data_IF_047319451387
#
_entry.id   IF_047319451387
#
_cell.length_a   1.000
_cell.length_b   1.000
_cell.length_c   1.000
_cell.angle_alpha   90.00
_cell.angle_beta   90.00
_cell.angle_gamma   90.00
#
_symmetry.space_group_name_H-M   'P 1'
#
loop_
_entity.id
_entity.type
_entity.pdbx_description
1 polymer ?
#
# COMPACT_ATOMS: atom_id res chain seq x y z
N UNK A 1 30.33 -12.34 -32.96
CA UNK A 1 29.30 -11.64 -34.07
C UNK A 1 28.43 -11.50 -32.96
N UNK A 2 28.36 -10.12 -33.37
CA UNK A 2 26.88 -9.36 -32.91
C UNK A 2 25.66 -9.44 -34.21
N UNK A 3 24.90 -10.32 -33.92
CA UNK A 3 23.31 -10.24 -34.83
C UNK A 3 22.70 -9.09 -35.10
N UNK A 4 22.66 -8.48 -36.11
CA UNK A 4 21.97 -7.20 -36.66
C UNK A 4 20.75 -7.78 -37.32
N UNK A 5 19.83 -7.14 -36.44
CA UNK A 5 18.33 -6.91 -36.48
C UNK A 5 17.93 -6.17 -37.49
N UNK A 6 17.49 -6.47 -38.54
CA UNK A 6 16.72 -4.91 -39.52
C UNK A 6 15.27 -5.61 -39.01
N UNK A 7 14.27 -3.86 -38.86
CA UNK A 7 13.18 -3.72 -39.24
C UNK A 7 13.38 -2.66 -40.36
N UNK A 8 11.77 -2.34 -40.80
CA UNK A 8 11.40 -1.07 -41.86
C UNK A 8 10.66 -1.26 -41.22
N UNK A 9 10.68 0.85 -41.39
CA UNK A 9 9.39 1.06 -40.62
C UNK A 9 8.56 1.67 -41.63
N UNK A 10 7.30 2.38 -41.01
CA UNK A 10 6.25 2.52 -41.99
C UNK A 10 7.00 3.37 -43.55
N UNK A 11 7.77 4.24 -43.13
CA UNK A 11 8.35 5.12 -43.95
C UNK A 11 9.60 4.94 -44.75
N UNK A 12 10.20 3.41 -44.78
CA UNK A 12 10.22 2.62 -45.84
C UNK A 12 12.37 3.17 -45.13
N UNK A 13 12.10 3.24 -44.28
CA UNK A 13 13.53 3.65 -43.42
C UNK A 13 14.12 2.42 -42.66
N UNK A 14 15.10 1.99 -42.82
CA UNK A 14 15.74 1.07 -42.43
C UNK A 14 16.65 0.97 -41.03
N UNK A 15 16.15 0.65 -39.85
CA UNK A 15 16.82 0.94 -38.82
C UNK A 15 17.30 -0.59 -38.31
N UNK A 16 18.64 0.17 -37.95
CA UNK A 16 19.66 -1.59 -37.67
C UNK A 16 19.77 -1.29 -36.13
N UNK A 17 19.23 -2.04 -35.50
CA UNK A 17 20.28 -2.15 -33.91
C UNK A 17 21.02 -3.98 -33.58
N UNK A 18 21.75 -3.93 -32.91
CA UNK A 18 22.48 -5.27 -32.33
C UNK A 18 21.00 -6.06 -31.23
N UNK A 19 21.10 -6.80 -31.65
CA UNK A 19 20.67 -7.77 -30.35
C UNK A 19 20.72 -7.23 -29.46
N UNK A 20 22.29 -6.85 -29.25
CA UNK A 20 22.26 -6.58 -27.67
C UNK A 20 21.74 -5.31 -27.18
N UNK A 21 21.82 -4.05 -28.28
CA UNK A 21 21.23 -3.00 -27.75
C UNK A 21 19.89 -3.41 -27.36
N UNK A 22 18.36 -4.04 -27.88
CA UNK A 22 17.46 -4.52 -26.95
C UNK A 22 17.04 -4.95 -26.52
N UNK A 23 18.32 -6.16 -25.91
CA UNK A 23 18.04 -6.92 -24.99
C UNK A 23 18.21 -5.91 -23.92
N UNK A 24 19.31 -4.88 -24.13
CA UNK A 24 20.33 -4.25 -22.98
C UNK A 24 18.85 -2.95 -22.85
N UNK A 25 18.01 -2.31 -23.57
CA UNK A 25 17.02 -1.52 -23.71
C UNK A 25 15.80 -2.00 -22.92
N UNK A 26 15.46 -3.58 -22.97
CA UNK A 26 14.21 -4.37 -22.61
C UNK A 26 14.59 -4.34 -20.99
N UNK A 27 16.01 -5.11 -20.78
CA UNK A 27 16.75 -5.19 -19.43
C UNK A 27 16.81 -3.98 -18.66
N UNK A 28 16.93 -2.83 -19.14
CA UNK A 28 17.04 -1.18 -18.42
C UNK A 28 15.70 -0.99 -18.15
N UNK A 29 14.58 -1.23 -19.15
CA UNK A 29 13.13 -0.52 -19.22
C UNK A 29 12.43 -1.59 -17.92
N UNK A 30 12.71 -2.55 -17.56
CA UNK A 30 12.46 -3.20 -16.61
C UNK A 30 12.85 -3.15 -15.29
N UNK A 31 14.04 -2.53 -15.14
CA UNK A 31 14.86 -2.39 -14.00
C UNK A 31 14.00 -0.96 -13.70
N UNK A 32 14.16 -0.25 -14.48
CA UNK A 32 13.05 1.60 -14.12
C UNK A 32 11.90 1.09 -13.72
N UNK A 33 11.17 0.14 -14.32
CA UNK A 33 9.57 -0.03 -13.75
C UNK A 33 9.92 -0.55 -12.61
N UNK A 34 10.98 -1.63 -12.35
CA UNK A 34 11.12 -2.03 -10.81
C UNK A 34 11.24 -1.08 -9.81
N UNK A 35 12.13 -0.43 -10.04
CA UNK A 35 12.57 1.10 -9.26
C UNK A 35 11.40 1.77 -9.09
N UNK A 36 10.48 2.44 -10.09
CA UNK A 36 9.21 2.86 -9.93
C UNK A 36 8.12 1.84 -8.73
N UNK A 37 8.58 0.47 -9.04
CA UNK A 37 7.42 -0.28 -7.89
C UNK A 37 7.97 -0.29 -6.62
N UNK A 38 9.24 0.20 -5.97
CA UNK A 38 10.39 0.14 -5.30
C UNK A 38 9.88 1.47 -4.61
N UNK A 39 9.62 2.59 -5.85
CA UNK A 39 9.27 3.74 -5.31
C UNK A 39 8.27 4.25 -4.69
N UNK A 40 6.73 3.31 -5.28
CA UNK A 40 5.39 2.93 -4.65
C UNK A 40 5.61 2.00 -3.24
N UNK A 41 6.41 1.20 -3.19
CA UNK A 41 6.31 0.05 -1.63
C UNK A 41 7.06 1.44 -0.96
N UNK A 42 8.08 2.76 -1.15
CA UNK A 42 8.49 3.55 -0.09
C UNK A 42 7.43 4.03 0.42
N UNK A 43 6.31 4.83 -0.58
CA UNK A 43 5.02 5.55 -0.18
C UNK A 43 3.87 4.42 0.51
N UNK A 44 4.05 3.69 0.21
CA UNK A 44 2.65 2.53 1.08
C UNK A 44 3.83 2.42 2.73
N UNK A 45 5.01 2.21 2.91
CA UNK A 45 5.47 1.86 4.00
C UNK A 45 5.22 2.58 5.07
N UNK A 46 5.20 4.24 3.89
CA UNK A 46 5.36 5.46 4.84
C UNK A 46 3.79 5.96 5.60
N UNK A 47 2.44 5.40 4.25
CA UNK A 47 1.52 5.95 4.14
C UNK A 47 0.39 4.72 5.10
N UNK A 48 0.31 3.35 4.83
CA UNK A 48 -0.55 2.21 4.83
C UNK A 48 -0.28 2.24 6.82
N UNK A 49 0.71 2.58 7.54
CA UNK A 49 1.26 2.71 8.85
C UNK A 49 1.51 4.10 9.22
N UNK A 50 1.39 4.56 10.99
CA UNK A 50 2.41 5.88 11.47
C UNK A 50 3.56 5.78 11.41
N UNK A 51 4.41 4.95 10.84
CA UNK A 51 5.58 4.34 10.56
C UNK A 51 5.97 5.61 10.02
N UNK A 52 7.02 6.42 10.98
CA UNK A 52 7.85 8.22 10.74
C UNK A 52 9.05 7.59 11.43
N UNK A 53 9.79 7.24 10.12
CA UNK A 53 11.18 6.86 10.73
C UNK A 53 12.22 7.65 10.47
N UNK A 54 13.00 7.94 11.65
CA UNK A 54 14.30 8.75 11.50
C UNK A 54 15.23 8.07 11.27
N UNK A 55 15.93 9.25 10.69
CA UNK A 55 17.15 8.58 9.87
C UNK A 55 17.79 9.55 9.60
N UNK A 56 19.49 9.19 10.38
CA UNK A 56 20.66 10.62 10.05
C UNK A 56 19.73 11.70 10.88
N UNK A 57 18.96 11.81 11.82
CA UNK A 57 18.85 12.66 12.25
C UNK A 57 17.29 13.50 11.18
N UNK A 58 16.84 13.20 10.23
CA UNK A 58 15.67 13.40 9.43
C UNK A 58 14.56 12.27 9.81
N UNK A 59 13.27 13.27 10.02
CA UNK A 59 12.05 12.45 10.01
C UNK A 59 11.29 12.09 8.26
N UNK A 60 11.31 11.34 8.20
CA UNK A 60 10.56 10.90 6.77
C UNK A 60 9.14 10.39 7.05
N UNK A 61 8.60 11.66 6.19
CA UNK A 61 6.38 11.63 6.66
C UNK A 61 6.36 11.98 5.41
N UNK A 62 5.06 11.24 4.76
CA UNK A 62 4.18 11.01 4.06
C UNK A 62 2.98 11.94 5.22
N UNK A 63 2.16 13.19 4.74
CA UNK A 63 0.93 13.47 5.38
C UNK A 63 -0.24 12.56 4.78
N UNK A 64 -0.97 12.28 5.40
CA UNK A 64 -2.29 11.44 4.84
C UNK A 64 -3.40 12.27 5.85
N UNK A 65 -4.46 13.16 5.24
CA UNK A 65 -5.00 13.94 5.95
C UNK A 65 -6.06 13.92 5.00
N UNK A 66 -7.38 14.08 5.66
CA UNK A 66 -8.49 14.77 4.78
C UNK A 66 -9.57 15.31 5.86
N UNK A 67 -9.89 16.33 5.57
CA UNK A 67 -10.28 17.46 6.46
C UNK A 67 -11.87 18.31 5.71
N UNK A 68 -12.65 17.87 6.83
CA UNK A 68 -14.19 18.21 6.41
C UNK A 68 -14.80 19.62 7.12
N UNK A 69 -14.86 20.64 6.68
CA UNK A 69 -16.20 21.22 7.68
C UNK A 69 -17.42 20.56 7.46
N UNK A 70 -17.98 20.23 8.41
CA UNK A 70 -19.49 19.22 8.57
C UNK A 70 -20.43 20.57 7.09
N UNK A 71 -21.21 20.24 6.64
CA UNK A 71 -22.04 20.58 5.81
C UNK A 71 -21.53 22.38 5.84
N UNK A 72 -20.67 22.87 4.94
CA UNK A 72 -20.74 24.39 4.45
C UNK A 72 -20.13 25.37 5.13
N UNK A 73 -19.21 25.08 5.63
CA UNK A 73 -18.46 26.22 6.81
C UNK A 73 -17.05 26.59 5.69
N UNK A 74 -16.53 27.73 5.86
CA UNK A 74 -15.75 28.20 4.80
C UNK A 74 -14.42 27.62 5.30
N UNK A 75 -13.37 27.65 4.55
CA UNK A 75 -11.58 26.58 4.97
C UNK A 75 -11.53 27.17 6.25
N UNK A 76 -11.31 28.21 6.58
CA UNK A 76 -10.76 29.32 7.91
C UNK A 76 -11.23 28.71 9.15
N UNK A 77 -12.09 27.57 8.93
CA UNK A 77 -12.96 27.62 10.50
C UNK A 77 -11.87 27.05 11.39
N UNK A 78 -12.01 27.16 12.70
CA UNK A 78 -11.14 26.36 13.64
C UNK A 78 -11.67 25.20 14.19
N UNK A 79 -12.50 24.79 13.93
CA UNK A 79 -13.60 22.90 13.76
C UNK A 79 -13.29 22.34 12.72
N UNK A 80 -11.99 22.46 12.15
CA UNK A 80 -11.76 21.53 10.91
C UNK A 80 -11.58 20.42 11.32
N UNK A 81 -12.38 19.44 11.28
CA UNK A 81 -12.13 17.58 12.19
C UNK A 81 -11.28 17.24 10.68
N UNK A 82 -10.15 16.37 11.29
CA UNK A 82 -9.07 15.66 10.52
C UNK A 82 -10.18 14.10 10.75
N UNK A 83 -10.28 13.57 9.45
CA UNK A 83 -11.15 12.57 9.40
C UNK A 83 -10.28 11.22 9.89
N UNK A 84 -8.82 11.64 9.87
CA UNK A 84 -7.78 10.32 10.13
C UNK A 84 -7.88 10.62 11.93
N UNK A 85 -7.74 11.62 12.49
CA UNK A 85 -8.14 11.38 13.89
C UNK A 85 -9.07 11.20 14.66
N UNK A 86 -10.45 11.73 13.36
CA UNK A 86 -11.49 11.02 14.13
C UNK A 86 -12.09 9.39 14.00
N UNK A 87 -11.84 8.79 12.95
CA UNK A 87 -11.42 7.19 12.89
C UNK A 87 -10.67 6.57 14.10
N UNK A 88 -9.16 7.45 14.05
CA UNK A 88 -8.77 6.73 15.25
C UNK A 88 -9.59 6.79 16.52
N UNK A 89 -9.64 7.74 17.09
CA UNK A 89 -10.71 8.06 17.76
C UNK A 89 -12.07 7.60 18.52
N UNK A 90 -12.62 7.21 17.12
CA UNK A 90 -13.95 6.89 16.86
C UNK A 90 -13.75 5.21 17.26
N UNK A 91 -12.62 4.83 16.36
CA UNK A 91 -12.41 3.12 16.69
C UNK A 91 -11.51 2.61 18.60
N UNK A 92 -10.89 3.78 19.10
CA UNK A 92 -10.47 3.79 20.38
C UNK A 92 -11.41 3.16 20.76
N UNK A 93 -12.93 4.08 21.13
CA UNK A 93 -13.88 3.89 21.80
C UNK A 93 -14.89 2.74 21.35
N UNK A 94 -14.85 2.72 20.08
CA UNK A 94 -16.00 1.18 19.93
C UNK A 94 -15.32 0.03 20.28
N UNK A 95 -13.76 -0.06 19.95
CA UNK A 95 -13.46 -1.32 20.02
C UNK A 95 -13.42 -1.88 21.36
N UNK A 96 -12.87 -0.40 22.60
CA UNK A 96 -12.68 -0.76 23.59
C UNK A 96 -14.00 -0.60 24.65
N UNK A 97 -15.13 -0.04 24.21
CA UNK A 97 -16.51 -0.24 24.89
C UNK A 97 -16.82 -1.48 25.11
N UNK A 98 -16.53 -1.71 27.01
CA UNK A 98 -17.27 -2.81 27.40
C UNK A 98 -19.06 -2.92 27.29
N UNK A 99 -19.12 -3.84 26.79
CA UNK A 99 -21.18 -4.20 26.43
C UNK A 99 -21.52 -5.56 27.20
N UNK A 100 -22.06 -5.33 28.02
CA UNK A 100 -22.47 -6.57 28.78
C UNK A 100 -23.28 -7.73 28.22
N UNK A 101 -22.91 -9.18 27.96
CA UNK A 101 -23.48 -10.25 27.57
C UNK A 101 -22.59 -10.36 25.88
N UNK A 102 -21.37 -9.74 25.34
CA UNK A 102 -20.68 -9.69 24.12
C UNK A 102 -19.09 -9.81 24.24
N UNK A 103 -18.56 -10.32 23.67
CA UNK A 103 -16.98 -10.52 23.45
C UNK A 103 -16.77 -8.83 23.04
N UNK A 104 -15.34 -8.88 23.62
CA UNK A 104 -14.32 -7.65 22.73
C UNK A 104 -14.36 -7.82 21.53
N UNK A 105 -14.23 -6.53 20.73
CA UNK A 105 -13.95 -6.70 19.30
C UNK A 105 -12.21 -6.61 18.97
N UNK A 106 -11.87 -7.76 18.47
CA UNK A 106 -10.62 -7.98 18.12
C UNK A 106 -10.14 -6.99 16.56
N UNK A 107 -8.87 -6.17 17.02
CA UNK A 107 -8.15 -5.71 15.75
C UNK A 107 -7.89 -7.12 15.15
N UNK A 108 -8.15 -6.71 13.59
CA UNK A 108 -7.38 -8.04 12.67
C UNK A 108 -6.15 -7.58 12.44
N UNK A 109 -5.01 -8.71 12.62
CA UNK A 109 -3.52 -8.90 12.08
C UNK A 109 -3.06 -8.89 10.78
N UNK A 110 -2.67 -7.98 9.99
CA UNK A 110 -2.14 -8.03 8.32
C UNK A 110 -0.82 -7.83 8.25
N UNK A 111 -0.05 -9.61 7.84
CA UNK A 111 1.27 -8.77 7.43
C UNK A 111 1.53 -8.20 6.60
N UNK A 112 2.46 -6.95 6.51
CA UNK A 112 2.83 -6.08 5.34
C UNK A 112 3.92 -6.70 4.29
N UNK A 113 4.66 -7.64 4.51
CA UNK A 113 5.74 -8.09 3.50
C UNK A 113 6.76 -7.01 2.76
N UNK A 114 6.52 -5.57 3.59
CA UNK A 114 7.04 -4.69 2.75
C UNK A 114 8.87 -5.10 2.89
N UNK A 115 9.66 -5.63 3.11
CA UNK A 115 10.99 -6.05 3.66
C UNK A 115 11.03 -7.73 2.40
N UNK A 116 10.73 -8.43 2.08
CA UNK A 116 10.14 -9.25 1.17
C UNK A 116 9.36 -9.00 -0.21
N UNK A 117 8.54 -8.34 -0.36
CA UNK A 117 8.79 -7.45 -1.77
C UNK A 117 9.67 -6.82 -2.48
N UNK A 118 10.15 -5.51 -1.22
CA UNK A 118 11.77 -4.98 -1.65
C UNK A 118 12.45 -6.00 -2.34
N UNK A 119 13.23 -6.94 -1.64
CA UNK A 119 14.08 -7.99 -1.93
C UNK A 119 13.72 -8.78 -3.37
N UNK A 120 12.17 -8.70 -3.65
CA UNK A 120 11.70 -9.41 -5.63
C UNK A 120 11.79 -7.91 -5.91
N UNK A 121 12.23 -6.33 -5.88
CA UNK A 121 11.96 -5.64 -6.81
C UNK A 121 13.62 -5.12 -6.70
N UNK A 122 14.31 -5.50 -5.92
CA UNK A 122 15.48 -5.23 -5.47
C UNK A 122 16.52 -5.97 -7.00
N UNK A 123 17.50 -5.17 -7.30
CA UNK A 123 18.66 -6.16 -8.23
C UNK A 123 19.32 -7.27 -7.69
N UNK A 124 19.69 -8.77 -8.03
CA UNK A 124 20.35 -9.61 -7.69
C UNK A 124 21.62 -9.65 -7.90
N UNK A 125 22.72 -9.79 -7.17
CA UNK A 125 23.47 -9.86 -6.75
C UNK A 125 24.84 -10.68 -7.93
N UNK A 126 23.61 -11.49 -8.66
CA UNK A 126 24.45 -12.52 -9.47
C UNK A 126 23.99 -12.57 -11.10
N UNK A 127 22.82 -11.88 -11.18
CA UNK A 127 22.78 -11.52 -12.57
C UNK A 127 22.49 -10.01 -13.02
N UNK A 128 22.27 -9.24 -12.09
CA UNK A 128 21.84 -7.96 -12.56
C UNK A 128 22.90 -6.57 -12.09
N UNK A 129 24.03 -7.10 -11.99
CA UNK A 129 24.69 -6.57 -11.24
C UNK A 129 25.75 -5.19 -12.12
N UNK A 130 25.41 -5.28 -13.11
CA UNK A 130 25.72 -4.24 -14.44
C UNK A 130 24.20 -2.90 -14.18
N UNK A 131 22.93 -3.03 -13.23
CA UNK A 131 21.83 -2.62 -13.84
C UNK A 131 21.34 -1.73 -12.51
N UNK A 132 22.06 -2.00 -10.99
CA UNK A 132 22.05 -1.66 -9.76
C UNK A 132 22.02 0.01 -9.57
N UNK A 133 23.14 0.52 -9.81
CA UNK A 133 22.74 1.93 -10.59
C UNK A 133 21.80 2.65 -11.34
N UNK A 134 21.70 2.34 -12.45
CA UNK A 134 20.31 2.31 -13.21
C UNK A 134 19.20 2.24 -12.37
N UNK A 135 18.93 0.83 -11.55
CA UNK A 135 17.51 0.93 -10.60
C UNK A 135 17.56 2.18 -9.45
N UNK A 136 19.16 2.30 -8.92
CA UNK A 136 18.72 3.18 -7.80
C UNK A 136 18.58 4.67 -8.36
N UNK A 137 19.11 5.04 -9.25
CA UNK A 137 19.13 6.27 -9.89
C UNK A 137 17.22 6.67 -10.10
N UNK A 138 17.29 5.73 -10.74
CA UNK A 138 15.66 5.42 -10.97
C UNK A 138 14.30 5.38 -9.80
N UNK A 139 14.80 4.54 -8.99
CA UNK A 139 14.47 4.30 -7.46
C UNK A 139 13.84 6.18 -7.06
N UNK A 140 15.49 6.90 -6.68
CA UNK A 140 15.59 7.93 -6.08
C UNK A 140 14.45 8.85 -6.97
N UNK A 141 14.70 9.23 -8.31
CA UNK A 141 13.75 10.03 -9.15
C UNK A 141 12.59 9.78 -8.88
N UNK A 142 11.79 8.31 -8.84
CA UNK A 142 10.28 7.70 -8.51
C UNK A 142 10.23 8.27 -7.24
N UNK A 143 10.96 8.01 -6.61
CA UNK A 143 10.47 8.40 -4.82
C UNK A 143 10.58 10.12 -4.68
N UNK A 144 11.15 11.01 -5.36
CA UNK A 144 10.77 12.26 -5.39
C UNK A 144 10.04 12.77 -6.53
N UNK A 145 9.19 12.09 -7.60
CA UNK A 145 8.07 12.29 -8.14
C UNK A 145 7.26 12.01 -7.11
N UNK A 146 7.04 11.50 -6.08
CA UNK A 146 6.00 11.16 -5.29
C UNK A 146 6.14 12.17 -4.30
N UNK A 147 6.65 13.39 -4.36
CA UNK A 147 6.76 14.02 -3.02
C UNK A 147 7.86 13.40 -1.86
N UNK A 148 8.82 12.57 -2.30
CA UNK A 148 9.48 11.88 -0.91
C UNK A 148 10.83 12.50 -1.72
N UNK A 149 11.73 13.33 -0.58
CA UNK A 149 12.86 13.23 -1.13
C UNK A 149 13.72 12.42 -0.17
N UNK A 150 14.38 11.87 -0.90
CA UNK A 150 15.67 10.91 -0.85
C UNK A 150 17.01 11.50 -0.85
N UNK A 151 18.08 11.80 0.04
CA UNK A 151 19.27 11.95 -0.24
C UNK A 151 19.72 10.74 -0.68
N UNK A 152 19.94 9.74 -1.09
CA UNK A 152 20.35 8.58 -1.15
C UNK A 152 19.27 7.08 -1.43
N UNK A 153 19.30 6.23 -2.04
CA UNK A 153 19.01 5.51 -2.14
C UNK A 153 18.87 4.51 -0.85
N UNK A 154 20.13 4.17 -0.16
CA UNK A 154 20.22 3.56 0.76
C UNK A 154 19.36 3.95 1.85
N UNK A 155 18.71 5.57 1.75
CA UNK A 155 18.03 5.81 2.85
C UNK A 155 16.02 5.60 2.47
N UNK A 156 16.32 5.29 1.54
CA UNK A 156 15.08 4.77 0.98
C UNK A 156 14.81 2.94 1.69
N UNK A 157 16.11 2.73 1.74
CA UNK A 157 15.56 0.66 1.30
C UNK A 157 15.59 0.69 3.29
N UNK A 158 16.75 2.08 3.88
CA UNK A 158 16.11 1.70 5.11
C UNK A 158 14.85 1.92 5.79
N UNK A 159 14.00 2.78 5.31
CA UNK A 159 12.87 3.46 5.58
C UNK A 159 11.87 1.83 5.48
N UNK A 160 11.98 1.21 4.40
CA UNK A 160 11.26 0.19 3.57
C UNK A 160 11.67 -1.01 4.80
N UNK A 161 12.79 -1.10 5.00
CA UNK A 161 13.39 -2.31 6.08
C UNK A 161 13.19 -2.35 7.25
N UNK A 162 12.87 -0.82 7.76
CA UNK A 162 12.44 -0.32 9.05
C UNK A 162 10.87 -0.60 9.21
N UNK A 163 10.39 -0.57 8.03
CA UNK A 163 8.89 -0.30 8.09
C UNK A 163 7.98 -1.63 9.28
N UNK A 164 6.88 -1.37 10.03
CA UNK A 164 6.40 -2.30 10.64
C UNK A 164 6.03 -3.96 9.99
N UNK A 165 6.71 -4.96 10.78
CA UNK A 165 5.86 -6.30 9.89
C UNK A 165 4.51 -6.90 10.03
N UNK A 166 3.95 -6.31 10.45
CA UNK A 166 2.35 -6.00 10.89
C UNK A 166 1.56 -5.26 11.16
N UNK A 167 0.34 -5.23 10.69
CA UNK A 167 -0.80 -3.55 10.85
C UNK A 167 -1.83 -4.27 11.67
N UNK A 168 -2.45 -4.13 12.83
CA UNK A 168 -3.72 -4.16 12.76
C UNK A 168 -4.74 -2.95 12.76
N UNK A 169 -5.85 -3.55 12.18
CA UNK A 169 -6.98 -3.14 10.71
C UNK A 169 -8.64 -3.81 11.61
N UNK A 170 -9.17 -2.53 11.55
CA UNK A 170 -10.84 -3.13 11.61
C UNK A 170 -10.91 -3.48 10.27
N UNK A 171 -11.60 -4.61 9.52
CA UNK A 171 -12.18 -4.48 8.39
C UNK A 171 -13.62 -3.87 8.29
N UNK A 172 -13.70 -2.85 7.63
CA UNK A 172 -15.17 -2.63 7.19
C UNK A 172 -16.09 -3.40 6.14
N UNK A 173 -16.89 -2.98 5.76
CA UNK A 173 -17.66 -4.14 4.93
C UNK A 173 -16.91 -3.92 3.52
N UNK A 174 -17.19 -5.05 2.77
CA UNK A 174 -16.12 -5.74 1.90
C UNK A 174 -16.79 -4.95 0.22
N UNK A 175 -15.97 -4.76 -0.56
CA UNK A 175 -16.92 -4.42 -2.00
C UNK A 175 -16.73 -6.54 -2.84
N UNK A 176 -17.98 -6.80 -3.12
CA UNK A 176 -18.29 -7.60 -4.14
C UNK A 176 -17.43 -7.13 -5.71
N UNK A 177 -16.46 -7.79 -5.69
CA UNK A 177 -15.82 -7.81 -7.03
C UNK A 177 -16.08 -8.99 -7.97
N UNK A 178 -17.82 -9.28 -8.22
CA UNK A 178 -18.14 -10.61 -9.36
C UNK A 178 -18.97 -11.58 -9.12
N UNK A 179 -19.34 -12.27 -9.40
CA UNK A 179 -20.03 -13.63 -9.34
C UNK A 179 -18.90 -14.31 -9.69
N UNK A 180 -18.88 -15.32 -9.01
CA UNK A 180 -18.48 -16.71 -9.30
C UNK A 180 -17.34 -17.10 -9.17
N UNK A 181 -17.30 -18.08 -7.96
CA UNK A 181 -16.51 -19.49 -7.72
C UNK A 181 -15.37 -19.27 -7.36
N UNK A 182 -14.22 -18.56 -6.70
CA UNK A 182 -13.51 -18.24 -5.85
C UNK A 182 -13.24 -16.81 -5.22
N UNK A 183 -13.91 -16.68 -4.56
CA UNK A 183 -14.25 -14.86 -4.30
C UNK A 183 -13.61 -14.46 -3.58
N UNK A 184 -12.40 -14.15 -4.28
CA UNK A 184 -11.12 -13.09 -3.67
C UNK A 184 -12.01 -11.34 -3.29
N UNK A 185 -12.33 -11.27 -2.04
CA UNK A 185 -13.28 -9.98 -1.91
C UNK A 185 -11.79 -9.08 -1.69
N UNK A 186 -12.15 -8.11 -1.74
CA UNK A 186 -11.47 -6.53 -1.31
C UNK A 186 -12.23 -6.02 -0.32
N UNK A 187 -11.77 -5.35 0.53
CA UNK A 187 -13.01 -4.69 1.55
C UNK A 187 -11.56 -3.96 2.13
N UNK A 188 -12.03 -2.31 2.66
CA UNK A 188 -11.15 -1.59 3.13
C UNK A 188 -10.83 -2.12 4.52
N UNK A 189 -10.14 -1.43 5.57
CA UNK A 189 -9.63 -1.54 6.74
C UNK A 189 -9.22 -0.09 7.15
N UNK A 190 -9.64 0.16 8.41
CA UNK A 190 -9.47 1.06 8.90
C UNK A 190 -8.38 1.00 10.05
N UNK A 191 -6.97 1.21 10.01
CA UNK A 191 -6.24 0.78 10.65
C UNK A 191 -6.25 1.55 12.22
N UNK A 192 -5.44 0.81 13.41
CA UNK A 192 -5.36 1.94 14.42
C UNK A 192 -5.11 3.08 14.86
N UNK A 193 -4.30 3.53 14.04
CA UNK A 193 -3.77 4.85 13.69
C UNK A 193 -4.99 5.72 12.83
N UNK A 194 -6.04 4.85 12.13
CA UNK A 194 -7.30 5.61 11.52
C UNK A 194 -6.99 5.90 9.96
N UNK A 195 -6.15 5.34 9.42
CA UNK A 195 -6.10 5.45 7.98
C UNK A 195 -6.36 4.22 7.31
N UNK A 196 -7.21 4.30 6.08
CA UNK A 196 -7.74 3.33 5.20
C UNK A 196 -6.35 2.37 4.21
N UNK A 197 -7.08 0.85 4.76
CA UNK A 197 -5.94 0.48 4.08
C UNK A 197 -6.83 -0.72 3.27
N UNK A 198 -6.25 -1.29 1.87
CA UNK A 198 -7.02 -2.06 0.85
C UNK A 198 -6.95 -3.41 1.75
N UNK A 199 -7.49 -4.67 2.24
CA UNK A 199 -7.18 -5.50 2.51
C UNK A 199 -7.82 -7.09 1.31
N UNK A 200 -7.47 -7.97 1.17
CA UNK A 200 -7.63 -9.02 0.76
C UNK A 200 -8.26 -10.17 1.32
N UNK A 201 -9.09 -10.99 1.21
CA UNK A 201 -9.76 -12.18 2.14
C UNK A 201 -10.40 -12.75 0.60
N UNK A 202 -9.83 -14.26 1.15
CA UNK A 202 -10.54 -15.26 0.04
C UNK A 202 -11.00 -16.61 0.58
N UNK A 203 -12.48 -16.57 0.45
CA UNK A 203 -13.19 -17.46 1.29
C UNK A 203 -13.03 -18.58 -0.34
N UNK A 204 -12.70 -19.67 0.24
CA UNK A 204 -12.47 -20.88 -0.13
C UNK A 204 -14.36 -21.75 0.18
N UNK A 205 -14.68 -22.13 -1.09
CA UNK A 205 -16.24 -22.97 -0.95
C UNK A 205 -16.34 -23.80 -0.12
N UNK A 206 -15.41 -24.51 0.88
CA UNK A 206 -15.09 -25.18 1.83
C UNK A 206 -14.43 -25.87 3.57
N UNK A 207 -15.18 -26.08 4.52
CA UNK A 207 -14.64 -26.22 5.94
C UNK A 207 -12.75 -25.53 6.40
N UNK A 208 -12.46 -24.32 5.58
CA UNK A 208 -10.93 -24.31 5.46
C UNK A 208 -11.21 -22.27 6.24
N UNK A 209 -10.34 -22.17 6.57
CA UNK A 209 -10.56 -20.65 7.12
C UNK A 209 -10.57 -19.67 6.15
N UNK A 210 -10.96 -18.83 6.20
CA UNK A 210 -11.06 -17.44 5.67
C UNK A 210 -9.94 -16.65 5.91
N UNK A 211 -8.90 -16.64 4.44
CA UNK A 211 -7.36 -15.40 4.92
C UNK A 211 -7.73 -14.30 4.59
N UNK A 212 -7.30 -13.19 5.46
CA UNK A 212 -6.79 -12.21 5.04
C UNK A 212 -5.58 -11.80 5.19
N UNK A 213 -5.34 -10.58 4.33
CA UNK A 213 -4.02 -10.40 3.82
C UNK A 213 -4.36 -8.89 2.98
N UNK A 214 -2.90 -8.31 2.74
CA UNK A 214 -2.52 -7.45 2.68
C UNK A 214 -2.25 -8.05 0.90
N UNK A 215 -2.30 -6.95 -0.15
CA UNK A 215 -1.88 -7.35 -1.58
C UNK A 215 -0.41 -7.42 -1.64
N UNK A 216 -0.21 -8.37 -2.32
CA UNK A 216 1.71 -9.20 -1.97
C UNK A 216 2.46 -8.60 -3.64
N UNK A 217 1.54 -8.78 -4.65
CA UNK A 217 2.15 -8.43 -6.09
C UNK A 217 2.39 -6.92 -6.31
N UNK A 218 3.34 -7.08 -6.34
CA UNK A 218 4.14 -5.79 -7.20
C UNK A 218 3.46 -4.36 -7.82
N UNK A 219 2.69 -5.34 -8.97
CA UNK A 219 1.85 -3.93 -9.52
C UNK A 219 0.75 -3.63 -9.13
N UNK A 220 0.53 -4.21 -8.05
CA UNK A 220 -0.95 -3.59 -7.28
C UNK A 220 -0.30 -2.61 -6.11
N UNK A 221 1.26 -2.24 -6.14
CA UNK A 221 1.38 -1.34 -5.01
C UNK A 221 0.49 -0.14 -5.03
N UNK A 222 0.66 0.27 -6.21
CA UNK A 222 -0.29 1.93 -6.47
C UNK A 222 -1.50 1.82 -6.10
N UNK A 223 -2.31 0.72 -6.57
CA UNK A 223 -3.84 0.73 -6.49
C UNK A 223 -4.24 0.04 -5.25
N UNK A 224 -3.65 -0.67 -4.38
CA UNK A 224 -4.02 -1.64 -3.58
C UNK A 224 -3.07 -0.86 -1.94
N UNK A 225 -2.13 -0.86 -2.18
CA UNK A 225 -1.34 -0.70 -1.28
C UNK A 225 -0.88 0.63 -1.26
N UNK A 226 -1.65 2.17 -0.48
CA UNK A 226 -1.66 3.26 -0.69
C UNK A 226 -2.53 3.44 0.52
N UNK A 227 -1.92 3.87 1.96
CA UNK A 227 -2.86 4.30 3.01
C UNK A 227 -3.56 5.71 2.69
N UNK A 228 -4.79 5.45 2.71
CA UNK A 228 -5.49 6.87 2.14
C UNK A 228 -6.26 7.41 3.62
N UNK A 229 -6.43 8.64 3.91
CA UNK A 229 -7.52 9.48 4.73
C UNK A 229 -8.59 9.14 4.54
N UNK A 230 -9.47 8.54 5.35
CA UNK A 230 -10.80 8.29 5.28
C UNK A 230 -12.13 9.08 4.93
N UNK A 231 -13.38 8.79 4.31
CA UNK A 231 -14.29 10.06 3.74
C UNK A 231 -15.24 10.17 5.72
N UNK A 232 -15.73 11.36 5.19
CA UNK A 232 -16.61 11.81 6.67
C UNK A 232 -17.67 11.44 7.43
N UNK A 233 -17.98 10.01 6.76
CA UNK A 233 -19.04 9.31 7.20
C UNK A 233 -18.34 7.61 7.74
N UNK A 234 -16.96 8.04 8.09
CA UNK A 234 -16.06 7.06 8.58
C UNK A 234 -16.37 6.35 10.44
N UNK A 235 -16.85 7.23 10.94
CA UNK A 235 -17.29 7.09 12.30
C UNK A 235 -18.56 5.97 12.46
N UNK A 236 -19.26 6.26 11.38
CA UNK A 236 -20.45 5.64 11.18
C UNK A 236 -20.02 4.27 10.88
N UNK A 237 -19.27 3.71 9.81
CA UNK A 237 -19.39 2.85 9.68
C UNK A 237 -18.10 1.94 10.45
N UNK A 238 -17.60 2.73 11.23
CA UNK A 238 -16.84 1.86 12.18
C UNK A 238 -18.08 1.39 13.47
N UNK A 239 -18.95 2.31 13.60
CA UNK A 239 -19.72 1.88 14.66
C UNK A 239 -20.81 1.01 14.07
N UNK A 240 -21.34 0.75 12.60
CA UNK A 240 -21.89 -0.01 12.28
C UNK A 240 -21.53 -1.23 12.30
N UNK A 241 -19.93 -1.54 11.85
CA UNK A 241 -19.19 -2.40 11.70
C UNK A 241 -19.11 -3.80 13.27
N UNK A 242 -18.54 -2.46 14.09
CA UNK A 242 -18.35 -3.06 15.53
C UNK A 242 -20.04 -3.71 15.94
N UNK A 243 -21.15 -3.17 15.85
CA UNK A 243 -22.22 -3.93 16.45
C UNK A 243 -22.08 -4.70 15.53
N UNK A 244 -22.20 -5.38 14.15
CA UNK A 244 -22.56 -6.39 13.59
C UNK A 244 -21.31 -7.29 13.99
N UNK A 245 -20.11 -6.85 14.56
CA UNK A 245 -19.57 -7.84 14.88
C UNK A 245 -19.84 -8.67 16.46
N UNK A 246 -20.30 -7.82 17.16
CA UNK A 246 -20.70 -8.19 18.48
C UNK A 246 -21.90 -8.64 18.58
N UNK A 247 -22.86 -8.69 17.52
CA UNK A 247 -24.19 -8.89 17.15
C UNK A 247 -24.21 -10.66 16.72
N UNK A 248 -23.04 -10.85 15.81
CA UNK A 248 -22.22 -12.12 15.60
C UNK A 248 -22.19 -13.67 16.40
N UNK A 249 -21.00 -12.82 17.22
CA UNK A 249 -20.35 -13.79 18.71
C UNK A 249 -21.39 -13.86 19.29
N UNK A 250 -22.69 -12.91 20.13
CA UNK A 250 -23.42 -13.08 20.86
C UNK A 250 -24.31 -14.48 20.70
N UNK A 251 -24.40 -14.92 19.19
CA UNK A 251 -25.19 -16.06 18.37
C UNK A 251 -24.22 -17.06 18.48
N UNK A 252 -22.93 -17.12 18.66
CA UNK A 252 -22.45 -18.56 18.59
C UNK A 252 -21.99 -19.00 20.01
#
# INVERSE_FOLDING_TARGET
MSSLIQRVTSSGTVERYGASDKLERATTGHIEERARYAADLLLASLTETPHTPIIDGVRYEVVVSNRYNGNGVEEDAEDVTDTVDEARLALAEFVTARVAGTDPVELRRYKTEYKKIYKALAPNSRGERGYSSSFEEAFVESARGRGIDLPSPEVGRRIILSAPRSLLALPLKGHNYGYLADDRQVSDAVTEDGRIVKTVSYNKYSFKPTYHYLEKHPSSLRTDRIGTAPGSTIVSQIEDRVVYLRTQSSKA
#
